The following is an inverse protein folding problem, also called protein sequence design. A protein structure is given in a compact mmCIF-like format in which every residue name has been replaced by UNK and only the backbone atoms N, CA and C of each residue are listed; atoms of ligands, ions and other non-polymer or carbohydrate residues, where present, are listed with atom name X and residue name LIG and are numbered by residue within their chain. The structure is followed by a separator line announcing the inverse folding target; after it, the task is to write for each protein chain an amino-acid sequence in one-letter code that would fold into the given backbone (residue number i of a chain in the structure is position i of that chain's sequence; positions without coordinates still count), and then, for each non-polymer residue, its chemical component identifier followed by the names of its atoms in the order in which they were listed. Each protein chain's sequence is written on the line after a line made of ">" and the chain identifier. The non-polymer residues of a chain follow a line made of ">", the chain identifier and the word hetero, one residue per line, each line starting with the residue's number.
data_IF_020693884177
#
_entry.id   IF_020693884177
#
_cell.length_a   1.000
_cell.length_b   1.000
_cell.length_c   1.000
_cell.angle_alpha   90.00
_cell.angle_beta   90.00
_cell.angle_gamma   90.00
#
_symmetry.space_group_name_H-M   'P 1'
#
loop_
_entity.id
_entity.type
_entity.pdbx_description
1 polymer ?
#
# COMPACT_ATOMS: atom_id res chain seq x y z
N UNK A 1 3.11 4.13 -49.64
CA UNK A 1 2.20 4.51 -48.48
C UNK A 1 2.82 4.15 -47.06
N UNK A 2 3.42 5.45 -46.17
CA UNK A 2 4.20 5.40 -45.42
C UNK A 2 3.14 5.30 -44.11
N UNK A 3 3.04 4.56 -43.33
CA UNK A 3 2.53 4.43 -42.22
C UNK A 3 3.48 5.90 -41.31
N UNK A 4 3.00 6.94 -40.69
CA UNK A 4 3.13 7.52 -40.09
C UNK A 4 3.26 7.03 -38.74
N UNK A 5 4.59 6.96 -37.92
CA UNK A 5 4.93 6.41 -36.62
C UNK A 5 4.23 7.37 -35.96
N UNK A 6 3.29 7.39 -35.07
CA UNK A 6 3.22 7.87 -34.37
C UNK A 6 4.06 7.64 -32.90
N UNK A 7 4.72 8.36 -32.88
CA UNK A 7 5.30 8.71 -31.13
C UNK A 7 4.42 8.89 -30.42
N UNK A 8 4.08 8.05 -30.13
CA UNK A 8 3.37 7.82 -28.49
C UNK A 8 4.62 8.84 -27.68
N UNK A 9 4.29 10.08 -27.38
CA UNK A 9 4.17 10.89 -26.57
C UNK A 9 3.77 10.20 -25.23
N UNK A 10 4.70 9.38 -24.26
CA UNK A 10 4.14 9.58 -23.16
C UNK A 10 4.28 11.00 -21.99
N UNK A 11 3.48 12.23 -22.54
CA UNK A 11 3.70 13.22 -21.51
C UNK A 11 3.61 12.49 -20.04
N UNK A 12 4.47 12.65 -18.99
CA UNK A 12 4.30 12.32 -17.81
C UNK A 12 3.66 13.46 -17.22
N UNK A 13 2.85 13.02 -16.91
CA UNK A 13 2.08 14.22 -15.64
C UNK A 13 2.31 14.13 -14.26
N UNK A 14 2.34 15.68 -14.08
CA UNK A 14 2.97 15.85 -12.57
C UNK A 14 1.58 16.64 -11.37
N UNK A 15 1.87 16.94 -10.63
CA UNK A 15 0.64 16.97 -9.61
C UNK A 15 2.06 18.20 -9.02
N UNK A 16 1.46 19.70 -8.69
CA UNK A 16 2.45 20.61 -8.27
C UNK A 16 1.61 21.12 -6.69
N UNK A 17 2.28 21.21 -5.62
CA UNK A 17 2.17 21.34 -4.41
C UNK A 17 2.74 22.85 -4.08
N UNK A 18 2.11 24.01 -3.89
CA UNK A 18 2.86 25.33 -3.33
C UNK A 18 2.88 25.52 -2.28
N UNK A 19 4.10 25.55 -0.88
CA UNK A 19 4.25 25.20 -0.16
C UNK A 19 5.40 25.80 0.55
N UNK A 20 5.50 26.27 1.79
CA UNK A 20 6.83 26.78 2.42
C UNK A 20 7.67 25.68 1.77
N UNK A 21 9.10 26.34 2.04
CA UNK A 21 10.25 25.36 1.90
C UNK A 21 10.94 24.24 2.63
N UNK A 22 10.59 24.38 4.46
CA UNK A 22 10.81 23.92 5.02
C UNK A 22 9.68 22.45 4.87
N UNK A 23 8.39 22.62 4.37
CA UNK A 23 7.16 21.63 4.39
C UNK A 23 7.78 20.55 2.97
N UNK A 24 7.51 21.37 2.11
CA UNK A 24 8.12 20.87 0.89
C UNK A 24 9.37 20.23 0.88
N UNK A 25 10.40 20.53 1.26
CA UNK A 25 11.83 19.31 1.79
C UNK A 25 11.67 18.29 2.96
N UNK A 26 11.01 18.49 3.79
CA UNK A 26 10.39 17.51 4.53
C UNK A 26 9.92 16.96 4.01
N UNK A 27 8.39 17.13 2.96
CA UNK A 27 7.28 15.90 2.35
C UNK A 27 8.53 15.45 1.54
N UNK A 28 9.20 15.83 0.62
CA UNK A 28 9.95 14.95 -0.32
C UNK A 28 10.88 13.90 0.14
N UNK A 29 11.32 14.79 1.01
CA UNK A 29 12.58 13.05 2.10
C UNK A 29 11.52 12.34 1.93
N UNK A 30 10.30 12.24 3.18
CA UNK A 30 9.15 11.78 3.56
C UNK A 30 8.92 10.65 2.22
N UNK A 31 8.14 10.78 1.46
CA UNK A 31 7.68 10.51 0.25
C UNK A 31 8.66 9.84 -0.39
N UNK A 32 10.07 9.94 -0.90
CA UNK A 32 11.19 8.97 -1.30
C UNK A 32 11.53 7.99 -0.30
N UNK A 33 11.06 8.21 1.53
CA UNK A 33 11.61 7.04 1.74
C UNK A 33 10.22 5.86 2.42
N UNK A 34 8.99 6.41 1.88
CA UNK A 34 7.81 5.95 1.35
C UNK A 34 7.75 5.05 0.56
N UNK A 35 8.24 5.45 -0.62
CA UNK A 35 8.94 5.04 -2.31
C UNK A 35 9.76 4.02 -1.96
N UNK A 36 11.02 4.13 -1.39
CA UNK A 36 11.73 2.98 -1.09
C UNK A 36 11.55 1.67 -0.25
N UNK A 37 10.12 2.12 0.80
CA UNK A 37 9.91 1.08 1.33
C UNK A 37 8.21 0.31 0.97
N UNK A 38 8.29 0.83 -0.61
CA UNK A 38 6.93 0.01 -1.37
C UNK A 38 5.73 0.45 -0.51
N UNK A 39 5.39 1.83 0.07
CA UNK A 39 4.43 2.02 1.14
C UNK A 39 3.62 2.94 -0.24
N UNK A 40 2.25 2.72 -0.43
CA UNK A 40 1.32 2.99 -1.03
C UNK A 40 1.36 5.03 -1.14
N UNK A 41 2.09 5.32 -1.89
CA UNK A 41 2.24 6.75 -1.73
C UNK A 41 1.94 7.31 -3.04
N UNK A 42 2.12 8.77 -3.45
CA UNK A 42 2.36 9.71 -4.78
C UNK A 42 4.00 9.68 -4.05
N UNK A 43 4.65 9.71 -5.47
CA UNK A 43 6.11 9.70 -6.04
C UNK A 43 6.52 11.18 -5.65
N UNK A 44 7.38 11.67 -4.99
CA UNK A 44 8.32 13.02 -4.95
C UNK A 44 8.74 12.72 -6.29
N UNK A 45 9.14 13.81 -7.16
CA UNK A 45 10.06 14.23 -8.44
C UNK A 45 10.98 15.38 -8.15
N UNK A 46 10.40 16.34 -7.64
CA UNK A 46 11.55 17.35 -7.61
C UNK A 46 10.98 18.32 -6.45
N UNK A 47 11.76 18.92 -5.86
CA UNK A 47 11.29 20.84 -5.22
C UNK A 47 11.56 21.34 -5.86
N UNK A 48 11.30 22.73 -5.87
CA UNK A 48 11.52 23.62 -7.07
C UNK A 48 11.52 25.22 -5.98
N UNK A 49 12.74 25.72 -5.68
CA UNK A 49 13.15 26.74 -5.17
C UNK A 49 13.49 28.35 -5.97
N UNK A 50 12.76 29.31 -5.23
CA UNK A 50 13.84 30.37 -5.88
C UNK A 50 12.49 30.63 -7.35
N UNK A 51 11.12 30.78 -7.44
CA UNK A 51 10.58 30.89 -8.10
C UNK A 51 10.58 32.85 -7.88
N UNK A 52 10.18 32.91 -9.02
CA UNK A 52 9.43 34.31 -9.36
C UNK A 52 8.37 34.37 -10.48
N UNK A 53 7.33 35.26 -9.95
CA UNK A 53 6.50 35.77 -10.99
C UNK A 53 7.19 36.76 -12.09
N UNK A 54 6.28 36.88 -12.90
CA UNK A 54 6.46 38.00 -14.06
C UNK A 54 6.82 39.79 -13.62
N UNK A 55 6.65 39.82 -12.12
CA UNK A 55 6.83 41.04 -11.46
C UNK A 55 8.66 40.82 -10.87
N UNK A 56 8.35 39.91 -10.69
CA UNK A 56 10.13 39.23 -10.22
C UNK A 56 9.23 39.24 -8.55
N UNK A 57 8.81 39.17 -7.69
CA UNK A 57 7.95 39.17 -6.44
C UNK A 57 7.88 37.66 -6.61
N UNK A 58 8.68 37.19 -5.39
CA UNK A 58 8.68 35.50 -4.78
C UNK A 58 7.56 35.10 -4.82
N UNK A 59 7.43 33.82 -5.14
CA UNK A 59 7.05 32.71 -5.19
C UNK A 59 7.46 31.83 -3.72
N UNK A 60 6.12 31.18 -3.67
CA UNK A 60 6.16 30.06 -2.85
C UNK A 60 7.04 28.90 -3.30
N UNK A 61 7.52 27.58 -2.99
CA UNK A 61 8.24 26.94 -3.20
C UNK A 61 7.09 25.51 -3.89
N UNK A 62 7.54 24.99 -4.50
CA UNK A 62 6.88 24.16 -5.39
C UNK A 62 7.44 22.54 -4.93
N UNK A 63 6.69 21.69 -3.96
CA UNK A 63 6.70 20.14 -4.41
C UNK A 63 5.85 19.55 -5.47
N UNK A 64 6.73 18.91 -6.22
CA UNK A 64 6.23 18.01 -7.62
C UNK A 64 6.55 16.90 -7.48
N UNK A 65 5.25 16.05 -7.84
CA UNK A 65 4.70 15.29 -7.50
C UNK A 65 4.58 13.85 -8.77
N UNK A 66 4.58 12.86 -8.99
CA UNK A 66 4.11 12.19 -9.99
C UNK A 66 2.64 11.53 -10.01
N UNK A 67 2.14 12.49 -10.92
CA UNK A 67 0.58 12.19 -10.87
C UNK A 67 0.13 10.28 -10.70
N UNK A 68 -0.46 10.51 -10.43
CA UNK A 68 -1.20 8.81 -9.98
C UNK A 68 -2.67 8.34 -10.80
N UNK A 69 -2.29 7.96 -11.82
CA UNK A 69 -3.08 7.65 -12.98
C UNK A 69 -4.23 6.69 -12.75
N UNK A 70 -5.40 7.21 -12.96
CA UNK A 70 -6.68 6.12 -12.59
C UNK A 70 -7.24 6.30 -10.94
N UNK A 71 -6.55 7.59 -10.25
CA UNK A 71 -6.95 7.74 -8.96
C UNK A 71 -7.93 8.99 -8.72
N UNK A 72 -8.60 8.94 -7.90
CA UNK A 72 -9.61 10.15 -7.82
C UNK A 72 -9.99 10.41 -6.22
N UNK A 73 -9.93 12.15 -5.87
CA UNK A 73 -10.10 12.22 -4.54
C UNK A 73 -11.79 12.04 -4.33
N UNK A 74 -11.73 11.97 -3.03
CA UNK A 74 -12.70 11.05 -2.34
C UNK A 74 -14.22 11.98 -2.47
N UNK A 75 -13.94 13.26 -2.38
CA UNK A 75 -15.44 14.19 -2.87
C UNK A 75 -15.68 14.02 -4.47
N UNK A 76 -15.12 13.31 -5.41
CA UNK A 76 -15.29 13.04 -6.90
C UNK A 76 -15.97 11.36 -6.65
N UNK A 77 -15.20 10.51 -6.26
CA UNK A 77 -15.85 9.21 -6.07
C UNK A 77 -17.19 9.75 -4.85
N UNK A 78 -17.29 10.48 -4.17
CA UNK A 78 -18.47 10.31 -3.18
C UNK A 78 -19.82 11.58 -3.86
N UNK A 79 -19.70 12.11 -5.02
CA UNK A 79 -20.21 12.87 -5.66
C UNK A 79 -21.66 12.23 -6.26
N UNK A 80 -21.11 11.29 -6.42
CA UNK A 80 -21.98 10.19 -8.20
C UNK A 80 -23.45 10.19 -7.70
N UNK A 81 -24.69 9.62 -8.79
CA UNK A 81 -25.86 9.86 -8.14
C UNK A 81 -26.28 8.43 -7.58
N UNK A 82 -25.27 7.14 -7.78
CA UNK A 82 -25.45 6.05 -7.44
C UNK A 82 -24.78 5.72 -5.93
N UNK A 83 -24.31 6.68 -5.42
CA UNK A 83 -23.22 6.31 -4.37
C UNK A 83 -23.83 5.62 -2.89
N UNK A 84 -23.64 4.40 -2.48
CA UNK A 84 -24.22 3.54 -1.64
C UNK A 84 -22.90 3.47 -0.34
N UNK A 85 -24.27 2.99 0.41
CA UNK A 85 -23.39 2.67 1.88
C UNK A 85 -22.15 1.77 1.32
N UNK A 86 -22.22 1.37 0.77
CA UNK A 86 -20.89 -0.16 0.62
C UNK A 86 -19.75 0.52 0.12
N UNK A 87 -19.92 1.63 -0.86
CA UNK A 87 -19.00 2.62 -1.37
C UNK A 87 -18.26 3.11 -0.18
N UNK A 88 -19.01 3.81 0.67
CA UNK A 88 -18.49 4.45 1.61
C UNK A 88 -17.68 3.74 2.88
N UNK A 89 -18.12 2.66 2.62
CA UNK A 89 -17.11 1.24 4.03
C UNK A 89 -16.34 0.78 3.06
N UNK A 90 -16.19 0.53 1.52
CA UNK A 90 -14.96 -0.07 0.66
C UNK A 90 -13.95 1.09 0.84
N UNK A 91 -14.65 2.75 1.40
CA UNK A 91 -13.41 3.65 1.04
C UNK A 91 -12.69 3.79 2.39
N UNK A 92 -13.78 3.60 3.14
CA UNK A 92 -12.90 3.49 4.86
C UNK A 92 -12.50 1.69 5.20
N UNK A 93 -12.43 1.28 4.25
CA UNK A 93 -11.53 -0.46 4.61
C UNK A 93 -10.24 -0.03 4.19
N UNK A 94 -10.57 0.72 2.96
CA UNK A 94 -8.93 1.13 1.98
C UNK A 94 -8.05 1.58 2.99
N UNK A 95 -8.98 2.68 3.84
CA UNK A 95 -8.18 3.55 4.28
C UNK A 95 -7.57 2.92 5.35
N UNK A 96 -8.10 1.78 5.90
CA UNK A 96 -7.51 1.45 7.10
C UNK A 96 -6.16 0.68 7.28
N UNK A 97 -6.53 -0.34 5.76
CA UNK A 97 -5.29 -0.89 5.22
C UNK A 97 -4.36 -0.50 5.05
N UNK A 98 -4.25 1.45 4.29
CA UNK A 98 -3.44 2.02 3.93
C UNK A 98 -2.41 2.20 5.70
N UNK A 99 -3.22 2.64 6.34
CA UNK A 99 -2.65 3.04 7.93
C UNK A 99 -2.16 1.74 8.46
N UNK A 100 -2.64 0.57 8.28
CA UNK A 100 -1.94 -0.53 8.69
C UNK A 100 -0.85 -0.74 7.95
N UNK A 101 -0.75 -0.89 6.74
CA UNK A 101 0.86 -0.51 6.11
C UNK A 101 1.94 0.85 6.65
N UNK A 102 1.21 1.71 6.82
CA UNK A 102 2.25 2.69 6.89
C UNK A 102 2.63 2.52 8.68
N UNK A 103 1.63 1.81 9.33
CA UNK A 103 2.26 1.68 10.78
C UNK A 103 3.26 0.38 10.75
N UNK A 104 3.07 -0.93 10.20
CA UNK A 104 4.09 -1.37 10.34
C UNK A 104 5.58 -1.20 9.32
N UNK A 105 5.27 -0.16 8.89
CA UNK A 105 6.95 0.77 7.99
C UNK A 105 7.50 1.51 9.69
N UNK A 106 6.82 1.54 10.69
CA UNK A 106 6.56 2.70 12.02
C UNK A 106 6.58 4.37 11.26
N UNK A 107 5.64 4.13 10.39
CA UNK A 107 5.14 5.83 9.67
C UNK A 107 4.11 6.09 10.52
N UNK A 108 4.37 6.84 11.01
CA UNK A 108 2.96 7.84 11.88
C UNK A 108 2.82 8.90 10.84
N UNK A 109 1.71 9.06 10.52
CA UNK A 109 0.91 9.90 9.22
C UNK A 109 0.71 10.99 10.00
N UNK A 110 -0.09 11.22 11.47
CA UNK A 110 -0.51 12.54 11.92
C UNK A 110 -1.52 13.47 11.70
N UNK A 111 -1.92 13.33 9.93
CA UNK A 111 -2.92 13.79 9.80
C UNK A 111 -3.80 13.25 8.37
N UNK A 112 -4.09 11.80 8.68
CA UNK A 112 -4.79 10.71 7.61
C UNK A 112 -5.98 11.47 7.55
N UNK A 113 -6.52 11.51 6.50
CA UNK A 113 -7.81 11.88 6.32
C UNK A 113 -8.38 11.40 4.84
N UNK A 114 -9.58 11.87 3.99
CA UNK A 114 -10.37 11.51 2.96
C UNK A 114 -9.39 12.75 1.83
N UNK A 115 -8.86 13.60 2.89
CA UNK A 115 -8.16 14.92 1.61
C UNK A 115 -7.27 14.57 1.17
N UNK A 116 -6.29 13.87 2.27
CA UNK A 116 -4.98 13.75 2.10
C UNK A 116 -4.41 11.86 1.66
N UNK A 117 -5.64 11.57 0.74
CA UNK A 117 -5.89 10.20 0.33
C UNK A 117 -6.65 10.35 -1.14
N UNK A 118 -5.64 9.74 -2.37
CA UNK A 118 -6.40 9.55 -3.85
C UNK A 118 -6.83 7.85 -3.30
N UNK A 119 -8.22 7.83 -4.16
CA UNK A 119 -8.14 6.20 -4.19
C UNK A 119 -8.46 5.71 -5.44
N UNK A 120 -8.18 4.31 -6.07
CA UNK A 120 -7.82 4.10 -7.14
C UNK A 120 -9.16 2.60 -6.83
N UNK A 121 -10.27 3.02 -8.30
CA UNK A 121 -10.82 1.37 -8.20
C UNK A 121 -10.08 0.22 -8.35
N UNK A 122 -10.57 -0.96 -7.68
CA UNK A 122 -9.40 -1.64 -7.89
C UNK A 122 -10.52 -3.16 -7.80
N UNK A 123 -10.16 -4.08 -8.44
CA UNK A 123 -11.27 -5.27 -8.66
C UNK A 123 -12.63 -5.60 -7.63
N UNK A 124 -11.92 -5.62 -6.63
CA UNK A 124 -12.78 -6.01 -5.22
C UNK A 124 -13.09 -4.52 -4.22
N UNK A 125 -12.89 -3.71 -4.63
CA UNK A 125 -13.08 -2.02 -3.98
C UNK A 125 -12.37 -1.07 -4.05
N UNK A 126 -11.71 -0.60 -3.34
CA UNK A 126 -10.53 0.49 -3.84
C UNK A 126 -9.06 0.19 -3.16
N UNK A 127 -7.83 0.77 -3.68
CA UNK A 127 -7.14 1.27 -2.81
C UNK A 127 -6.27 2.41 -2.77
N UNK A 128 -6.44 2.82 -1.71
CA UNK A 128 -5.95 3.87 -1.04
C UNK A 128 -4.20 4.36 -1.43
N UNK A 129 -3.95 5.69 -1.81
CA UNK A 129 -2.94 6.56 -1.70
C UNK A 129 -2.64 7.36 -0.85
N UNK A 130 -1.59 7.65 -0.05
CA UNK A 130 -1.08 8.67 0.50
C UNK A 130 -0.44 9.80 -0.48
N UNK A 131 -1.19 11.11 -0.29
CA UNK A 131 -0.95 12.20 -1.16
C UNK A 131 0.04 13.09 -0.27
N UNK A 132 -0.51 13.50 1.09
CA UNK A 132 -0.14 14.48 2.10
C UNK A 132 0.93 13.93 3.17
N UNK A 133 1.92 13.89 3.42
CA UNK A 133 2.96 13.52 4.12
C UNK A 133 3.58 14.30 5.35
N UNK A 134 3.04 15.90 4.64
CA UNK A 134 4.28 17.02 5.48
C UNK A 134 4.30 16.84 7.12
N UNK A 135 3.21 16.13 7.55
CA UNK A 135 3.13 16.17 9.23
C UNK A 135 3.95 14.65 9.84
N UNK A 136 4.06 13.67 9.08
CA UNK A 136 4.22 12.59 8.80
C UNK A 136 5.66 11.77 9.56
N UNK A 137 6.21 11.39 9.85
CA UNK A 137 7.09 10.93 10.85
C UNK A 137 7.41 9.48 10.77
N UNK A 138 9.14 8.92 10.46
CA UNK A 138 9.14 7.66 10.81
C UNK A 138 10.03 7.21 12.12
N UNK A 139 9.30 6.45 12.71
CA UNK A 139 9.67 5.74 14.28
C UNK A 139 10.62 4.46 13.71
N UNK A 140 11.27 4.16 14.50
CA UNK A 140 12.27 2.17 14.81
C UNK A 140 10.82 1.29 14.30
N UNK A 141 9.78 1.54 15.51
CA UNK A 141 8.42 0.95 15.66
C UNK A 141 7.54 2.10 16.33
N UNK A 142 6.08 2.01 15.38
CA UNK A 142 5.03 2.56 16.77
C UNK A 142 4.76 1.75 17.38
N UNK A 143 4.55 2.89 19.25
CA UNK A 143 4.23 2.32 19.96
C UNK A 143 2.61 2.00 20.00
N UNK A 144 0.95 1.28 20.91
CA UNK A 144 0.46 1.25 20.74
C UNK A 144 -0.02 2.30 20.97
N UNK A 145 -0.10 3.54 21.73
CA UNK A 145 -0.27 4.51 21.78
C UNK A 145 -0.35 5.73 20.44
N UNK A 146 0.83 5.68 20.28
CA UNK A 146 1.34 6.18 18.82
C UNK A 146 0.08 5.75 17.47
N UNK A 147 -0.30 4.48 17.59
CA UNK A 147 -1.07 4.30 16.89
C UNK A 147 -2.67 4.71 16.91
N UNK A 148 -2.82 4.26 18.57
CA UNK A 148 -4.42 4.70 18.87
C UNK A 148 -4.77 6.43 18.55
N UNK A 149 -3.33 7.11 18.54
CA UNK A 149 -3.16 8.46 18.10
C UNK A 149 -3.21 9.06 16.97
N UNK A 150 -3.06 8.38 15.98
CA UNK A 150 -3.01 8.39 14.75
C UNK A 150 -4.57 8.32 14.10
N UNK A 151 -5.30 6.72 14.81
CA UNK A 151 -6.73 6.14 14.35
C UNK A 151 -7.80 7.28 14.89
N UNK A 152 -7.31 8.43 16.18
CA UNK A 152 -8.16 9.08 16.76
C UNK A 152 -8.11 10.40 16.05
N UNK A 153 -7.09 10.98 15.13
CA UNK A 153 -7.01 11.98 14.18
C UNK A 153 -8.16 11.33 13.02
N UNK A 154 -7.68 10.11 12.82
CA UNK A 154 -8.11 10.06 11.31
C UNK A 154 -9.61 9.54 11.18
N UNK A 155 -10.12 8.92 12.66
CA UNK A 155 -11.51 9.12 12.94
C UNK A 155 -12.44 10.59 12.91
N UNK A 156 -11.50 11.65 13.67
CA UNK A 156 -12.32 12.53 13.78
C UNK A 156 -11.86 13.42 12.31
N UNK A 157 -11.19 13.45 11.71
CA UNK A 157 -11.03 13.78 9.99
C UNK A 157 -11.89 13.33 9.20
N UNK A 158 -12.07 12.12 8.82
CA UNK A 158 -12.91 11.42 8.79
C UNK A 158 -14.51 11.36 8.92
N UNK A 159 -15.12 11.47 10.06
CA UNK A 159 -16.16 12.14 10.25
C UNK A 159 -16.28 13.23 9.87
N UNK A 160 -15.50 14.30 9.86
CA UNK A 160 -15.46 15.93 9.83
C UNK A 160 -15.78 15.89 7.80
N UNK A 161 -15.01 15.43 7.32
CA UNK A 161 -14.97 15.36 6.03
C UNK A 161 -16.17 14.71 5.38
N UNK A 162 -16.67 13.80 5.89
CA UNK A 162 -18.22 12.73 5.59
C UNK A 162 -19.58 14.04 6.32
N UNK A 163 -19.75 14.55 7.33
CA UNK A 163 -20.52 15.53 7.98
C UNK A 163 -20.58 16.70 6.95
N UNK A 164 -19.09 16.96 5.91
CA UNK A 164 -19.25 18.22 5.44
C UNK A 164 -19.85 17.74 3.71
N UNK A 165 -19.53 16.42 3.71
CA UNK A 165 -20.03 15.85 2.59
C UNK A 165 -22.03 15.54 2.67
N UNK A 166 -22.17 15.55 3.50
CA UNK A 166 -23.74 15.07 4.10
C UNK A 166 -24.34 16.58 3.99
N UNK A 167 -23.97 17.52 4.94
CA UNK A 167 -24.58 18.61 4.92
C UNK A 167 -24.39 19.48 3.70
N UNK A 168 -23.55 18.99 2.91
CA UNK A 168 -23.83 20.03 1.39
C UNK A 168 -24.72 18.82 0.69
N UNK A 169 -25.65 18.01 1.16
CA UNK A 169 -26.80 17.29 0.09
C UNK A 169 -26.16 16.22 -0.92
N UNK A 170 -24.78 15.87 -0.42
CA UNK A 170 -24.16 15.18 -1.80
C UNK A 170 -24.04 13.53 -1.61
N UNK A 171 -24.00 13.65 0.11
CA UNK A 171 -23.54 11.92 0.80
C UNK A 171 -25.55 11.53 0.38
N UNK A 172 -25.99 10.02 0.22
CA UNK A 172 -27.38 9.94 0.59
C UNK A 172 -28.14 9.82 1.97
N UNK A 173 -29.00 10.37 2.01
CA UNK A 173 -29.74 10.69 3.08
C UNK A 173 -29.73 9.32 4.17
N UNK A 174 -29.10 9.49 5.04
CA UNK A 174 -29.43 8.94 6.27
C UNK A 174 -27.63 8.15 6.75
N UNK A 175 -27.14 8.95 6.07
CA UNK A 175 -25.32 8.04 6.52
C UNK A 175 -25.36 9.08 7.96
N UNK A 176 -24.47 8.16 8.61
CA UNK A 176 -23.73 8.31 9.72
C UNK A 176 -22.33 8.16 9.38
N UNK A 177 -21.93 9.53 9.48
CA UNK A 177 -20.28 9.82 9.59
C UNK A 177 -19.57 9.43 10.67
N UNK A 178 -19.75 9.66 11.76
CA UNK A 178 -19.20 8.74 12.93
C UNK A 178 -19.65 7.42 12.77
N UNK A 179 -20.48 7.04 12.37
CA UNK A 179 -20.82 4.92 12.65
C UNK A 179 -19.33 4.92 11.25
N UNK A 180 -19.50 5.63 9.76
CA UNK A 180 -19.01 5.18 8.94
C UNK A 180 -17.28 5.33 8.93
N UNK A 181 -16.91 6.24 9.50
CA UNK A 181 -15.11 6.61 10.29
C UNK A 181 -14.89 5.70 11.51
N UNK A 182 -15.92 5.13 12.48
CA UNK A 182 -16.02 4.18 13.44
C UNK A 182 -15.59 2.81 12.91
N UNK A 183 -15.69 2.53 11.61
CA UNK A 183 -16.10 1.60 10.89
C UNK A 183 -14.58 1.48 10.10
N UNK A 184 -13.60 2.59 9.83
CA UNK A 184 -12.53 2.43 9.84
C UNK A 184 -11.76 1.88 10.91
N UNK A 185 -12.09 2.23 12.07
CA UNK A 185 -11.25 1.93 13.02
C UNK A 185 -11.56 0.73 13.80
N UNK A 186 -12.44 0.04 13.35
CA UNK A 186 -12.66 -1.79 13.58
C UNK A 186 -12.02 -2.61 12.61
N UNK A 187 -12.16 -1.80 11.11
CA UNK A 187 -11.57 -2.35 10.43
C UNK A 187 -9.96 -2.63 10.47
N UNK A 188 -9.30 -1.60 10.93
CA UNK A 188 -8.22 -1.22 11.72
C UNK A 188 -7.49 -1.93 12.56
N UNK A 189 -8.18 -2.17 13.77
CA UNK A 189 -7.71 -3.13 14.56
C UNK A 189 -8.05 -4.85 14.52
N UNK A 190 -9.33 -4.66 13.42
CA UNK A 190 -9.06 -6.32 12.68
C UNK A 190 -7.80 -6.94 12.03
N UNK A 191 -7.58 -6.02 11.47
CA UNK A 191 -6.24 -6.18 10.18
C UNK A 191 -5.49 -6.28 11.11
N UNK A 192 -4.82 -4.86 12.08
CA UNK A 192 -3.58 -5.02 12.81
C UNK A 192 -3.74 -6.50 14.21
N UNK A 193 -4.35 -6.85 14.49
CA UNK A 193 -4.53 -7.96 15.45
C UNK A 193 -4.28 -9.20 14.36
N UNK A 194 -5.17 -9.40 12.94
CA UNK A 194 -4.83 -10.50 12.24
C UNK A 194 -3.19 -10.69 11.73
N UNK A 195 -2.46 -9.78 11.62
CA UNK A 195 -1.49 -9.98 11.08
C UNK A 195 0.41 -9.43 12.67
N UNK A 196 -0.61 -9.17 13.82
CA UNK A 196 0.37 -8.96 14.86
C UNK A 196 -0.20 -10.02 15.83
N UNK A 197 -1.29 -10.47 16.01
CA UNK A 197 -1.58 -11.06 17.11
C UNK A 197 -1.45 -12.39 16.76
N UNK A 198 -1.50 -13.64 17.79
CA UNK A 198 -1.48 -14.90 18.26
C UNK A 198 -2.87 -15.40 18.00
N UNK A 199 -3.21 -16.21 16.93
CA UNK A 199 -4.32 -16.54 16.47
C UNK A 199 -4.77 -17.98 16.59
N UNK A 200 -5.71 -18.06 17.61
CA UNK A 200 -6.73 -19.43 17.69
C UNK A 200 -7.00 -20.21 16.87
N UNK A 201 -7.01 -20.77 16.43
CA UNK A 201 -7.43 -21.80 15.64
C UNK A 201 -7.99 -22.91 15.97
N UNK A 202 -9.43 -23.58 15.02
CA UNK A 202 -9.41 -25.03 15.15
C UNK A 202 -8.59 -26.10 14.79
N UNK A 203 -7.98 -26.83 15.78
CA UNK A 203 -7.12 -27.75 15.84
C UNK A 203 -7.73 -29.05 14.63
N UNK A 204 -8.89 -28.94 14.74
CA UNK A 204 -10.20 -30.12 13.53
C UNK A 204 -10.66 -29.45 12.32
N UNK A 205 -10.40 -28.49 11.87
CA UNK A 205 -10.24 -27.73 10.46
C UNK A 205 -8.89 -27.71 9.80
N UNK A 206 -9.16 -28.56 8.93
CA UNK A 206 -7.98 -29.08 8.20
C UNK A 206 -7.04 -27.76 7.34
N UNK A 207 -8.26 -27.32 7.33
CA UNK A 207 -7.90 -25.49 5.99
C UNK A 207 -8.16 -24.57 6.88
N UNK A 208 -7.64 -24.66 8.51
CA UNK A 208 -8.02 -23.14 8.78
C UNK A 208 -6.90 -22.22 8.73
N UNK A 209 -5.63 -23.16 8.50
CA UNK A 209 -4.26 -21.99 8.18
C UNK A 209 -4.31 -21.54 7.28
N UNK A 210 -4.51 -22.92 5.77
CA UNK A 210 -4.87 -22.08 5.10
C UNK A 210 -5.54 -20.93 4.33
N UNK A 211 -6.80 -21.22 4.78
CA UNK A 211 -7.86 -19.74 4.88
C UNK A 211 -7.15 -18.49 5.47
N UNK A 212 -6.45 -18.88 6.78
CA UNK A 212 -5.74 -16.93 7.18
C UNK A 212 -4.95 -16.71 5.92
N UNK A 213 -3.78 -17.74 6.08
CA UNK A 213 -2.83 -17.16 4.92
C UNK A 213 -3.94 -16.51 3.76
N UNK A 214 -4.24 -17.63 3.22
CA UNK A 214 -5.31 -16.31 1.71
C UNK A 214 -5.93 -15.19 2.17
N UNK A 215 -6.88 -15.13 3.38
CA UNK A 215 -6.78 -13.87 3.71
C UNK A 215 -5.82 -12.67 3.56
N UNK A 216 -4.65 -13.10 4.04
CA UNK A 216 -3.68 -12.13 4.49
C UNK A 216 -3.27 -11.69 2.84
N UNK A 217 -3.08 -12.87 1.74
CA UNK A 217 -2.32 -12.58 0.68
C UNK A 217 -3.28 -11.61 -0.05
N UNK A 218 -4.73 -11.93 0.31
CA UNK A 218 -5.79 -11.02 -0.54
C UNK A 218 -5.94 -9.51 0.01
N UNK A 219 -5.56 -9.64 1.12
CA UNK A 219 -4.94 -8.17 1.46
C UNK A 219 -3.66 -7.57 0.97
N UNK A 220 -3.34 -8.62 1.03
CA UNK A 220 -2.09 -7.60 -0.18
C UNK A 220 -0.56 -7.88 0.54
N UNK A 221 -0.60 -8.60 1.99
CA UNK A 221 0.21 -9.07 2.90
C UNK A 221 0.91 -9.90 2.31
N UNK A 222 2.30 -10.18 1.89
CA UNK A 222 3.22 -11.55 2.14
C UNK A 222 3.57 -11.80 3.34
N UNK A 223 3.19 -13.65 3.51
CA UNK A 223 3.66 -14.19 4.54
C UNK A 223 4.98 -14.87 4.62
N UNK A 224 5.92 -14.30 5.09
CA UNK A 224 7.48 -15.54 5.13
C UNK A 224 7.41 -16.52 5.56
N UNK A 225 7.13 -16.60 6.88
CA UNK A 225 6.66 -18.11 7.50
C UNK A 225 5.90 -17.95 8.44
N UNK A 226 5.08 -19.16 8.42
CA UNK A 226 3.97 -19.32 10.00
C UNK A 226 4.75 -19.69 10.75
N UNK A 227 4.46 -19.76 12.16
CA UNK A 227 4.14 -20.14 13.46
C UNK A 227 3.31 -20.91 13.77
N UNK A 228 3.31 -22.26 13.67
CA UNK A 228 2.23 -22.70 14.09
C UNK A 228 2.39 -23.99 15.12
N UNK A 229 1.76 -23.84 16.23
CA UNK A 229 1.69 -24.56 17.50
C UNK A 229 0.93 -24.87 18.02
N UNK A 230 0.99 -26.31 18.40
CA UNK A 230 -0.59 -27.42 18.83
C UNK A 230 -0.03 -26.79 20.33
N UNK A 231 -0.85 -26.32 21.13
CA UNK A 231 -0.82 -26.60 22.91
C UNK A 231 -1.96 -28.26 22.97
N UNK A 232 -1.10 -28.95 23.34
CA UNK A 232 -1.91 -30.22 23.70
C UNK A 232 -2.56 -29.80 25.49
N UNK A 233 -3.73 -29.60 25.30
CA UNK A 233 -4.42 -29.51 26.45
C UNK A 233 -5.34 -30.72 27.04
N UNK A 234 -5.82 -30.38 28.20
CA UNK A 234 -6.00 -32.35 28.88
C UNK A 234 -7.38 -32.85 27.86
N UNK A 235 -7.00 -34.29 27.74
CA UNK A 235 -7.58 -34.64 26.47
C UNK A 235 -8.36 -34.59 25.62
N UNK A 236 -9.18 -33.52 25.55
CA UNK A 236 -9.87 -33.23 24.31
C UNK A 236 -10.11 -31.89 23.47
N UNK A 237 -9.26 -31.28 23.83
CA UNK A 237 -9.37 -29.83 24.06
C UNK A 237 -8.06 -29.20 23.19
N UNK A 238 -7.15 -29.48 22.16
CA UNK A 238 -5.63 -29.06 22.01
C UNK A 238 -6.19 -27.22 21.29
N UNK A 239 -5.40 -26.70 21.57
CA UNK A 239 -5.20 -25.10 20.41
C UNK A 239 -4.26 -25.10 19.77
N UNK A 240 -4.78 -24.61 18.54
CA UNK A 240 -3.70 -24.42 16.81
C UNK A 240 -3.48 -23.00 17.34
N UNK A 241 -2.17 -22.70 17.74
CA UNK A 241 -1.79 -21.81 17.80
C UNK A 241 -1.20 -20.81 16.12
N UNK A 242 -1.81 -19.65 15.41
CA UNK A 242 -1.24 -19.21 14.38
C UNK A 242 -0.56 -17.94 14.17
N UNK A 243 0.46 -17.69 13.85
CA UNK A 243 1.25 -16.18 13.95
C UNK A 243 1.63 -15.98 12.66
N UNK A 244 1.37 -14.78 11.74
CA UNK A 244 2.02 -14.97 10.74
C UNK A 244 3.47 -13.89 11.18
N UNK A 245 4.40 -14.41 10.04
CA UNK A 245 5.67 -13.49 10.00
C UNK A 245 5.69 -12.99 8.44
N UNK A 246 5.29 -11.61 8.67
CA UNK A 246 5.16 -10.92 7.19
C UNK A 246 6.79 -10.45 6.74
N UNK A 247 6.67 -10.80 5.46
CA UNK A 247 7.77 -10.31 4.64
C UNK A 247 8.34 -9.24 4.85
N UNK A 248 9.14 -8.16 4.75
CA UNK A 248 9.46 -6.82 5.00
C UNK A 248 9.45 -6.52 3.91
N UNK A 249 8.75 -4.97 3.71
CA UNK A 249 8.97 -3.89 2.87
C UNK A 249 9.65 -4.44 2.07
N UNK A 250 9.48 -4.44 0.68
CA UNK A 250 10.80 -4.63 -0.71
C UNK A 250 11.85 -5.44 -0.38
N UNK A 251 11.11 -6.95 0.38
CA UNK A 251 11.29 -8.01 0.11
C UNK A 251 12.16 -8.74 -0.95
N UNK A 252 11.32 -8.60 -1.88
CA UNK A 252 11.12 -9.69 -3.41
C UNK A 252 11.48 -8.29 -3.89
N UNK A 253 11.41 -7.35 -4.08
CA UNK A 253 12.82 -6.27 -5.15
C UNK A 253 14.07 -6.61 -4.46
N UNK A 254 14.21 -6.44 -3.34
CA UNK A 254 15.94 -6.62 -2.75
C UNK A 254 16.50 -7.71 -3.22
N UNK A 255 15.44 -9.08 -3.03
CA UNK A 255 15.68 -10.63 -3.10
C UNK A 255 16.34 -10.80 -4.79
N UNK A 256 15.16 -9.91 -5.78
CA UNK A 256 15.56 -10.05 -6.80
C UNK A 256 16.94 -9.44 -7.74
N UNK A 257 16.90 -8.65 -7.38
CA UNK A 257 18.30 -7.58 -7.22
C UNK A 257 19.52 -8.07 -6.76
N UNK A 258 19.39 -8.70 -5.42
CA UNK A 258 20.26 -9.59 -4.96
C UNK A 258 20.67 -10.51 -5.80
N UNK A 259 19.81 -11.40 -6.22
CA UNK A 259 20.11 -12.95 -7.01
C UNK A 259 20.46 -12.53 -8.88
N UNK A 260 19.78 -11.44 -9.44
CA UNK A 260 19.98 -11.67 -10.63
C UNK A 260 19.96 -9.57 -11.43
N UNK A 261 20.53 -8.76 -9.85
CA UNK A 261 20.56 -7.63 -10.99
C UNK A 261 19.65 -6.59 -11.25
N UNK A 262 18.30 -7.18 -11.51
CA UNK A 262 16.99 -7.03 -11.73
C UNK A 262 16.53 -5.74 -10.86
N UNK A 263 15.95 -4.54 -11.39
CA UNK A 263 15.12 -3.33 -10.84
C UNK A 263 13.57 -4.50 -10.82
N UNK A 264 12.68 -3.97 -10.21
CA UNK A 264 11.21 -4.06 -11.07
C UNK A 264 10.60 -3.79 -9.66
N UNK A 265 9.23 -3.32 -9.64
CA UNK A 265 8.24 -3.19 -8.46
C UNK A 265 7.98 -4.68 -7.64
N UNK A 266 7.94 -4.34 -6.47
CA UNK A 266 7.29 -5.38 -5.34
C UNK A 266 6.94 -6.80 -6.04
N UNK A 267 5.70 -6.08 -6.38
CA UNK A 267 4.86 -6.92 -7.43
C UNK A 267 5.28 -7.91 -8.63
N UNK A 268 6.14 -7.24 -9.27
CA UNK A 268 6.60 -7.57 -10.56
C UNK A 268 7.65 -8.58 -9.92
N UNK A 269 8.69 -8.30 -8.99
CA UNK A 269 10.11 -8.72 -8.11
C UNK A 269 8.93 -10.10 -7.96
N UNK A 270 8.17 -10.30 -7.40
CA UNK A 270 7.52 -11.16 -6.38
C UNK A 270 7.19 -12.40 -7.84
N UNK A 271 6.26 -12.15 -8.78
CA UNK A 271 6.41 -13.02 -9.95
C UNK A 271 7.60 -13.64 -10.92
N UNK A 272 8.17 -12.72 -10.68
CA UNK A 272 9.56 -12.90 -11.47
C UNK A 272 10.56 -14.05 -10.44
N UNK A 273 10.47 -13.85 -9.08
CA UNK A 273 11.24 -14.92 -8.08
C UNK A 273 10.38 -16.04 -8.06
N UNK A 274 8.99 -15.97 -8.45
CA UNK A 274 8.09 -17.48 -8.60
C UNK A 274 8.30 -18.07 -9.64
N UNK A 275 8.54 -17.12 -10.87
CA UNK A 275 9.54 -17.97 -11.94
C UNK A 275 10.71 -18.92 -11.93
N UNK A 276 11.63 -17.77 -11.23
CA UNK A 276 12.98 -18.54 -11.21
C UNK A 276 12.93 -19.38 -9.89
N UNK A 277 11.91 -19.74 -9.20
CA UNK A 277 11.75 -20.76 -8.03
C UNK A 277 11.56 -22.15 -9.01
N UNK A 278 10.53 -21.84 -10.23
CA UNK A 278 9.68 -22.66 -10.83
C UNK A 278 10.57 -23.18 -11.52
N UNK A 279 11.67 -22.34 -12.23
CA UNK A 279 13.15 -22.25 -13.23
C UNK A 279 13.81 -23.57 -12.28
N UNK A 280 14.26 -23.27 -11.06
CA UNK A 280 15.35 -23.87 -10.20
C UNK A 280 14.86 -25.22 -9.67
N UNK A 281 13.21 -25.87 -9.54
CA UNK A 281 12.38 -26.68 -9.41
C UNK A 281 13.15 -27.64 -10.36
N UNK A 282 13.00 -27.59 -11.88
CA UNK A 282 13.52 -27.98 -13.08
C UNK A 282 14.84 -28.95 -12.60
N UNK A 283 15.79 -27.85 -12.23
CA UNK A 283 17.16 -28.65 -12.44
C UNK A 283 17.35 -29.75 -11.57
N UNK A 284 18.21 -30.17 -12.16
CA UNK A 284 18.52 -31.59 -11.88
C UNK A 284 19.91 -31.63 -10.67
N UNK A 285 19.77 -32.44 -9.24
CA UNK A 285 19.99 -32.49 -8.06
C UNK A 285 21.72 -32.87 -8.90
N UNK A 286 22.84 -32.42 -8.56
CA UNK A 286 23.13 -31.49 -7.48
C UNK A 286 22.67 -29.96 -7.80
N UNK A 287 21.91 -29.66 -7.56
CA UNK A 287 21.66 -28.06 -7.98
C UNK A 287 22.68 -27.00 -8.15
N UNK A 288 22.98 -26.47 -9.14
CA UNK A 288 23.92 -25.61 -9.42
C UNK A 288 23.79 -24.47 -8.33
N UNK A 289 24.96 -24.25 -8.29
CA UNK A 289 25.10 -22.25 -7.04
C UNK A 289 23.71 -21.94 -7.72
N UNK A 290 23.26 -20.69 -6.71
CA UNK A 290 22.28 -19.48 -6.71
C UNK A 290 22.15 -18.56 -8.10
N UNK A 291 23.82 -18.17 -8.03
CA UNK A 291 24.08 -17.24 -9.35
C UNK A 291 24.03 -18.10 -10.63
N UNK A 292 24.49 -19.04 -10.60
CA UNK A 292 24.50 -19.53 -12.01
C UNK A 292 23.21 -20.34 -12.36
N UNK A 293 21.99 -20.92 -11.56
CA UNK A 293 20.87 -20.57 -11.90
C UNK A 293 20.05 -19.61 -12.23
N UNK A 294 20.80 -18.47 -11.87
CA UNK A 294 19.91 -16.96 -12.22
C UNK A 294 20.20 -16.60 -13.39
N UNK A 295 21.97 -16.75 -13.90
CA UNK A 295 22.33 -16.53 -15.42
C UNK A 295 21.29 -16.88 -16.08
N UNK A 296 21.22 -18.36 -15.84
CA UNK A 296 20.53 -19.72 -17.16
C UNK A 296 18.98 -18.94 -17.24
N UNK A 297 18.45 -18.99 -16.19
CA UNK A 297 17.20 -18.31 -16.05
C UNK A 297 16.80 -16.72 -16.62
N UNK A 298 17.59 -15.87 -16.28
CA UNK A 298 17.56 -14.60 -17.21
C UNK A 298 18.09 -14.96 -19.08
N UNK A 299 18.85 -15.84 -19.11
CA UNK A 299 18.81 -15.92 -20.47
C UNK A 299 17.49 -16.76 -21.32
N UNK A 300 17.06 -17.82 -20.30
CA UNK A 300 15.53 -18.30 -20.82
C UNK A 300 14.47 -17.17 -20.98
N UNK A 301 14.26 -16.24 -19.80
CA UNK A 301 13.02 -15.11 -19.48
C UNK A 301 13.17 -14.24 -20.55
N UNK A 302 14.22 -13.32 -21.12
CA UNK A 302 14.69 -12.69 -21.57
C UNK A 302 15.33 -12.96 -23.26
N UNK A 303 15.45 -14.01 -23.40
CA UNK A 303 15.93 -14.19 -25.04
C UNK A 303 14.49 -13.56 -26.15
N UNK A 304 15.42 -13.12 -26.80
CA UNK A 304 14.51 -12.39 -27.75
C UNK A 304 13.72 -13.27 -28.51
N UNK A 305 13.88 -14.19 -28.45
CA UNK A 305 12.54 -15.52 -29.19
C UNK A 305 11.56 -15.51 -28.00
N UNK A 306 11.19 -15.14 -26.40
CA UNK A 306 10.69 -15.42 -26.18
C UNK A 306 9.55 -14.22 -25.42
N UNK A 307 8.23 -13.89 -26.39
CA UNK A 307 7.50 -13.33 -26.53
C UNK A 307 6.66 -13.60 -25.21
N UNK A 308 6.37 -12.86 -23.78
CA UNK A 308 5.30 -12.85 -22.51
C UNK A 308 4.01 -12.34 -23.30
N UNK A 309 3.07 -13.64 -22.84
CA UNK A 309 2.32 -13.49 -23.23
C UNK A 309 1.30 -11.99 -22.02
#
# INVERSE_FOLDING_TARGET
>A
TLFPYTTLFRSEVYAVKETVSEFANREYKILRELKQLDAPSVQSVAVVEGRTDNDNEELPCALVTRFLPYSLPYRVLLSGKDVTAEDVTLMANALALLLVRLHLLGFWWGDCSLSNTLFRRDAEGFAAYLVDAETGEFQKSLSDGQREHDLEIAHFNVAAELEDLALSGVLYPGMDPIRASGALIKRYHRLWSALKERQVLDPNDRHAVERAMRQLHDLGFAVEEVSVQLEEGDESSGKLYFQPKLVAAGYHKNRLRELTGLEAEELQAKRLLASFDRFRGREKSPKPPMSDSARRWLEEVFHPTYQPF
#
